data_IF_277747248905
#
_entry.id   IF_277747248905
#
_cell.length_a   1.000
_cell.length_b   1.000
_cell.length_c   1.000
_cell.angle_alpha   90.00
_cell.angle_beta   90.00
_cell.angle_gamma   90.00
#
_symmetry.space_group_name_H-M   'P 1'
#
loop_
_entity.id
_entity.type
_entity.pdbx_description
1 polymer ?
#
# COMPACT_ATOMS: atom_id res chain seq x y z
N UNK A 1 10.03 -7.42 15.15
CA UNK A 1 9.43 -8.21 13.48
C UNK A 1 8.75 -6.59 13.12
N UNK A 2 9.09 -6.34 12.00
CA UNK A 2 9.10 -5.63 11.19
C UNK A 2 7.35 -4.95 10.85
N UNK A 3 7.03 -4.21 10.75
CA UNK A 3 5.82 -3.72 10.75
C UNK A 3 5.29 -3.38 9.24
N UNK A 4 5.46 -4.54 8.27
CA UNK A 4 5.71 -4.33 6.92
C UNK A 4 5.97 -3.92 6.29
N UNK A 5 6.20 -2.82 4.62
CA UNK A 5 7.03 -2.26 3.88
C UNK A 5 6.17 -1.03 4.14
N UNK A 6 6.71 0.40 3.94
CA UNK A 6 6.76 1.76 4.20
C UNK A 6 7.15 2.63 2.71
N UNK A 7 6.51 2.73 1.96
CA UNK A 7 7.63 3.15 0.62
C UNK A 7 7.00 4.88 1.01
N UNK A 8 8.07 5.87 0.85
CA UNK A 8 7.71 7.07 0.94
C UNK A 8 7.28 7.83 -0.58
N UNK A 9 6.54 7.99 -1.03
CA UNK A 9 6.44 8.84 -2.28
C UNK A 9 6.85 10.14 -2.13
N UNK A 10 6.70 11.28 -2.98
CA UNK A 10 6.94 12.96 -3.71
C UNK A 10 5.81 13.45 -2.38
N UNK A 11 5.67 14.51 -2.16
CA UNK A 11 4.92 15.59 -0.95
C UNK A 11 4.49 14.72 0.29
N UNK A 12 5.58 13.65 1.05
CA UNK A 12 5.20 12.92 2.39
C UNK A 12 4.09 12.11 2.29
N UNK A 13 3.35 11.87 0.85
CA UNK A 13 2.85 10.67 0.36
C UNK A 13 3.30 9.50 0.95
N UNK A 14 2.85 8.70 0.94
CA UNK A 14 3.31 7.33 1.54
C UNK A 14 2.10 6.10 1.18
N UNK A 15 2.59 4.70 0.80
CA UNK A 15 1.67 2.91 0.76
C UNK A 15 2.97 3.06 2.28
N UNK A 16 1.82 1.88 2.56
CA UNK A 16 2.08 0.78 3.69
C UNK A 16 1.62 -0.41 3.05
N UNK A 17 2.13 -1.90 3.06
CA UNK A 17 2.10 -2.82 3.18
C UNK A 17 2.08 -3.83 4.42
N UNK A 18 1.30 -4.37 4.47
CA UNK A 18 1.69 -5.46 5.91
C UNK A 18 0.85 -6.44 5.59
N UNK A 19 1.24 -7.88 5.96
CA UNK A 19 0.75 -8.81 6.15
C UNK A 19 0.12 -8.77 7.88
N UNK A 20 -1.17 -9.78 8.03
CA UNK A 20 -2.00 -9.68 9.61
C UNK A 20 -0.94 -10.96 9.74
N UNK A 21 -0.74 -10.78 10.86
CA UNK A 21 -0.29 -11.81 12.04
C UNK A 21 -1.27 -13.06 12.39
N UNK A 22 -2.49 -12.11 12.18
CA UNK A 22 -3.84 -13.09 12.90
C UNK A 22 -4.56 -13.70 11.65
N UNK A 23 -4.78 -13.52 10.44
CA UNK A 23 -5.58 -13.65 9.42
C UNK A 23 -4.67 -13.67 8.44
N UNK A 24 -5.39 -14.50 7.05
CA UNK A 24 -4.63 -14.98 6.13
C UNK A 24 -4.94 -14.02 5.19
N UNK A 25 -4.33 -12.00 5.23
CA UNK A 25 -5.06 -11.18 4.50
C UNK A 25 -3.84 -10.51 4.63
N UNK A 26 -3.49 -9.73 3.10
CA UNK A 26 -2.84 -8.83 3.17
C UNK A 26 -3.46 -6.95 3.30
N UNK A 27 -2.60 -6.17 4.13
CA UNK A 27 -3.39 -5.29 4.44
C UNK A 27 -2.65 -3.85 3.64
N UNK A 28 -3.23 -3.24 3.17
CA UNK A 28 -2.58 -1.60 1.90
C UNK A 28 -3.28 -0.73 2.64
N UNK A 29 -2.60 0.23 3.13
CA UNK A 29 -2.86 1.81 3.74
C UNK A 29 -1.87 2.90 2.56
N UNK A 30 -2.75 3.81 2.44
CA UNK A 30 -1.55 5.36 2.09
C UNK A 30 -2.89 6.22 2.85
N UNK A 31 -1.91 7.00 2.54
CA UNK A 31 -1.92 8.61 2.84
C UNK A 31 -1.41 9.59 1.97
N UNK A 32 -2.45 10.56 1.11
CA UNK A 32 -1.86 11.27 0.48
C UNK A 32 -2.80 13.06 0.83
N UNK A 33 -2.29 13.97 0.43
CA UNK A 33 -3.10 15.27 0.47
C UNK A 33 -3.73 15.38 -0.75
N UNK A 34 -3.61 13.91 -1.75
CA UNK A 34 -4.63 14.33 -3.42
C UNK A 34 -5.34 13.09 -3.30
N UNK A 35 -6.91 13.46 -3.26
CA UNK A 35 -7.84 12.43 -3.47
C UNK A 35 -7.68 11.68 -4.64
N UNK A 36 -7.45 12.07 -5.86
CA UNK A 36 -7.39 11.84 -6.88
C UNK A 36 -6.70 10.65 -6.67
N UNK A 37 -5.06 10.23 -5.73
CA UNK A 37 -4.44 9.76 -6.02
C UNK A 37 -4.33 8.95 -5.14
N UNK A 38 -4.97 8.68 -4.45
CA UNK A 38 -5.19 7.49 -3.50
C UNK A 38 -5.60 6.07 -4.09
N UNK A 39 -6.44 6.11 -5.15
CA UNK A 39 -6.45 4.63 -5.68
C UNK A 39 -5.44 4.14 -6.65
N UNK A 40 -5.00 5.61 -7.54
CA UNK A 40 -3.39 4.56 -7.88
C UNK A 40 -2.55 4.22 -7.01
N UNK A 41 -2.53 5.04 -5.94
CA UNK A 41 -1.24 4.52 -4.95
C UNK A 41 -1.16 2.98 -4.85
N UNK A 42 -2.89 2.95 -4.20
CA UNK A 42 -3.34 1.62 -3.81
C UNK A 42 -3.19 0.33 -4.53
N UNK A 43 -3.65 0.52 -6.28
CA UNK A 43 -3.79 0.05 -7.57
C UNK A 43 -1.71 -0.53 -7.69
N UNK A 44 -1.29 0.81 -7.58
CA UNK A 44 0.48 0.53 -7.08
C UNK A 44 0.75 -0.27 -6.21
N UNK A 45 0.63 -0.49 -5.12
CA UNK A 45 0.95 -1.40 -4.30
C UNK A 45 -0.21 -2.91 -4.10
N UNK A 46 -1.15 -3.15 -5.13
CA UNK A 46 -1.31 -4.74 -5.42
C UNK A 46 -0.60 -5.06 -6.25
N UNK A 47 -0.43 -3.94 -7.56
CA UNK A 47 0.39 -4.75 -8.64
C UNK A 47 1.88 -5.17 -8.31
N UNK A 48 2.51 -4.56 -6.97
CA UNK A 48 4.11 -4.97 -6.64
C UNK A 48 3.61 -5.72 -5.37
N UNK A 49 2.51 -6.23 -5.13
CA UNK A 49 2.62 -7.42 -4.50
C UNK A 49 2.06 -8.37 -5.39
N UNK A 50 1.87 -8.37 -6.60
CA UNK A 50 1.45 -9.32 -7.09
C UNK A 50 0.24 -9.99 -7.36
N UNK A 51 -0.67 -9.38 -7.32
CA UNK A 51 -2.07 -9.09 -7.03
C UNK A 51 -3.03 -8.44 -8.13
N UNK A 52 -2.26 -8.00 -9.26
CA UNK A 52 -2.90 -7.71 -10.25
C UNK A 52 -3.43 -8.87 -11.58
N UNK A 53 -4.40 -8.98 -11.41
CA UNK A 53 -4.85 -9.58 -13.25
C UNK A 53 -4.75 -9.23 -13.60
N UNK A 54 -4.08 -9.82 -14.91
CA UNK A 54 -3.34 -8.99 -16.16
C UNK A 54 -4.27 -9.47 -17.24
#
# INVERSE_FOLDING_TARGET
TTDGFKFMLEDQDWLLIRFSGTEPIMRFYTETTRRDKVQPILQAGLALAGLQST
#
